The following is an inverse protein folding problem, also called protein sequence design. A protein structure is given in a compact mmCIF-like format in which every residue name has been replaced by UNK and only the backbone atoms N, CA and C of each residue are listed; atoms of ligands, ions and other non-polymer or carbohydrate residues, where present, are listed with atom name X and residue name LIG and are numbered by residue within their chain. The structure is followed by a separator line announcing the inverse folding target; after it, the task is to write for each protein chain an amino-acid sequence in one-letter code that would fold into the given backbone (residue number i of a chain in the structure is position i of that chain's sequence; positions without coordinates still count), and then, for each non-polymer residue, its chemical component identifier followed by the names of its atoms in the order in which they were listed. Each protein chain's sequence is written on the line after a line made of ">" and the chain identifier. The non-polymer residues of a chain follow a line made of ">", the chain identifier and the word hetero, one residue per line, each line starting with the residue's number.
data_IF_971565320580
#
_entry.id   IF_971565320580
#
_cell.length_a   1.000
_cell.length_b   1.000
_cell.length_c   1.000
_cell.angle_alpha   90.00
_cell.angle_beta   90.00
_cell.angle_gamma   90.00
#
_symmetry.space_group_name_H-M   'P 1'
#
loop_
_entity.id
_entity.type
_entity.pdbx_description
1 polymer ?
#
# COMPACT_ATOMS: atom_id res chain seq x y z
N UNK A 1 -1.44 -5.53 0.51
CA UNK A 1 -1.75 -6.69 1.14
C UNK A 1 -2.90 -7.18 0.19
N UNK A 2 -2.36 -7.74 -0.49
CA UNK A 2 -3.73 -8.58 -1.06
C UNK A 2 -3.95 -10.17 -0.62
N UNK A 3 -4.86 -10.52 -0.57
CA UNK A 3 -4.91 -11.72 -0.08
C UNK A 3 -4.70 -12.91 -0.24
N UNK A 4 -3.86 -13.37 -1.43
CA UNK A 4 -3.02 -14.12 -2.42
C UNK A 4 -1.47 -14.00 -2.42
N UNK A 5 -1.30 -13.09 -1.91
CA UNK A 5 0.18 -11.95 -2.20
C UNK A 5 0.59 -12.59 -0.42
N UNK A 6 -0.54 -12.51 0.26
CA UNK A 6 -0.03 -12.75 1.36
C UNK A 6 0.48 -14.32 1.98
N UNK A 7 0.21 -15.05 1.41
CA UNK A 7 0.70 -16.49 1.70
C UNK A 7 2.01 -16.71 0.87
N UNK A 8 2.14 -15.91 0.60
CA UNK A 8 3.51 -16.14 -0.09
C UNK A 8 4.84 -15.55 0.38
N UNK A 9 4.39 -14.54 1.88
CA UNK A 9 5.32 -13.78 2.63
C UNK A 9 6.02 -14.95 3.49
N UNK A 10 7.20 -15.16 3.79
CA UNK A 10 7.88 -16.39 3.97
C UNK A 10 8.95 -16.22 5.57
N UNK A 11 9.37 -14.45 5.25
CA UNK A 11 9.85 -13.88 6.42
C UNK A 11 9.52 -13.85 8.03
N UNK A 12 7.82 -13.70 8.10
CA UNK A 12 7.56 -13.54 8.90
C UNK A 12 5.80 -14.54 9.26
N UNK A 13 6.01 -14.44 10.77
CA UNK A 13 4.54 -15.10 11.29
C UNK A 13 3.20 -14.05 10.42
N UNK A 14 2.30 -15.29 9.84
CA UNK A 14 1.31 -14.57 8.97
C UNK A 14 1.04 -13.63 10.21
N UNK A 15 0.19 -13.96 11.32
CA UNK A 15 -0.55 -13.23 12.05
C UNK A 15 0.06 -11.88 12.43
N UNK A 16 1.35 -12.15 12.76
CA UNK A 16 1.96 -10.86 13.28
C UNK A 16 2.23 -10.18 11.88
N UNK A 17 2.15 -10.21 10.67
CA UNK A 17 2.45 -9.37 9.59
C UNK A 17 1.02 -8.50 9.44
N UNK A 18 -0.10 -9.60 9.67
CA UNK A 18 -1.23 -8.84 9.44
C UNK A 18 -1.58 -7.92 10.62
N UNK A 19 -1.29 -8.17 11.69
CA UNK A 19 -1.33 -7.26 12.79
C UNK A 19 -0.47 -6.18 12.61
N UNK A 20 0.69 -6.21 12.18
CA UNK A 20 1.26 -4.67 11.30
C UNK A 20 0.89 -3.79 10.67
N UNK A 21 -0.28 -4.70 9.42
CA UNK A 21 -0.98 -3.86 8.37
C UNK A 21 -1.73 -2.96 9.14
N UNK A 22 -2.93 -3.56 10.08
CA UNK A 22 -3.72 -3.29 10.75
C UNK A 22 -3.74 -2.04 11.67
N UNK A 23 -2.42 -2.29 12.11
CA UNK A 23 -1.95 -1.10 12.95
C UNK A 23 -1.77 0.16 12.21
N UNK A 24 -0.82 -0.10 11.20
CA UNK A 24 -0.41 0.68 10.03
C UNK A 24 -1.92 1.70 9.65
N UNK A 25 -2.81 1.19 9.44
CA UNK A 25 -4.27 1.36 8.74
C UNK A 25 -4.94 2.14 9.90
N UNK A 26 -4.36 1.80 11.36
CA UNK A 26 -4.92 2.10 12.68
C UNK A 26 -4.39 3.87 12.73
N UNK A 27 -2.93 3.85 12.65
CA UNK A 27 -2.97 5.28 13.12
C UNK A 27 -3.13 6.06 12.46
N UNK A 28 -3.44 5.85 10.92
CA UNK A 28 -4.29 6.69 9.89
C UNK A 28 -5.47 7.65 10.19
N UNK A 29 -6.64 6.21 11.51
CA UNK A 29 -7.62 6.79 11.77
C UNK A 29 -7.16 7.62 13.10
N UNK A 30 -6.24 7.44 13.92
CA UNK A 30 -6.11 8.45 15.17
C UNK A 30 -5.45 9.55 14.55
N UNK A 31 -4.71 9.94 13.45
CA UNK A 31 -4.55 11.09 13.15
C UNK A 31 -4.52 11.77 11.98
N UNK A 32 -5.84 11.41 11.47
CA UNK A 32 -6.75 11.92 9.91
C UNK A 32 -6.21 11.68 8.91
N UNK A 33 -5.11 10.71 8.90
CA UNK A 33 -4.11 10.98 7.49
C UNK A 33 -4.56 10.36 6.41
N UNK A 34 -4.69 11.34 5.11
CA UNK A 34 -5.13 10.93 4.13
C UNK A 34 -4.72 9.22 3.66
N UNK A 35 -5.17 8.90 3.27
CA UNK A 35 -4.59 7.16 1.83
C UNK A 35 -5.68 6.77 1.35
N UNK A 36 -4.31 6.20 0.71
CA UNK A 36 -4.65 5.39 -0.52
C UNK A 36 -4.68 4.04 -1.08
N UNK A 37 -5.48 3.00 -1.10
CA UNK A 37 -5.18 1.64 -1.15
C UNK A 37 -5.50 1.52 -2.26
N UNK A 38 -4.16 0.19 -2.66
CA UNK A 38 -3.65 0.66 -3.99
C UNK A 38 -3.45 -1.42 -4.32
N UNK A 39 -4.12 -2.00 -5.36
CA UNK A 39 -3.90 -3.57 -5.70
C UNK A 39 -3.09 -3.87 -7.02
N UNK A 40 -2.57 -4.50 -7.16
CA UNK A 40 -2.21 -5.47 -8.18
C UNK A 40 -2.72 -6.38 -9.14
N UNK A 41 -3.47 -6.48 -10.09
CA UNK A 41 -4.31 -6.85 -10.81
C UNK A 41 -4.97 -8.13 -9.78
N UNK A 42 -6.13 -7.46 -8.88
CA UNK A 42 -7.00 -8.23 -7.94
C UNK A 42 -7.61 -9.08 -8.72
N UNK A 43 -8.62 -9.40 -9.63
CA UNK A 43 -8.88 -10.37 -10.50
C UNK A 43 -8.83 -11.78 -10.61
N UNK A 44 -6.73 -11.46 -10.51
CA UNK A 44 -6.24 -12.90 -10.77
C UNK A 44 -5.62 -13.50 -9.17
N UNK A 45 -4.97 -14.19 -9.18
CA UNK A 45 -4.00 -14.99 -7.66
C UNK A 45 -3.75 -13.83 -7.02
N UNK A 46 -3.34 -12.70 -7.29
CA UNK A 46 -3.33 -11.74 -5.93
C UNK A 46 -4.52 -11.60 -5.08
N UNK A 47 -5.21 -11.66 -5.69
CA UNK A 47 -7.03 -11.25 -4.68
C UNK A 47 -7.16 -9.94 -4.19
N UNK A 48 -8.05 -9.84 -3.62
CA UNK A 48 -7.99 -8.39 -3.49
C UNK A 48 -7.47 -8.37 -2.23
N UNK A 49 -8.18 -7.11 -1.26
CA UNK A 49 -7.12 -6.44 0.00
C UNK A 49 -8.46 -7.23 0.80
N UNK A 50 -7.78 -7.83 1.98
CA UNK A 50 -8.53 -8.21 2.94
C UNK A 50 -9.56 -7.56 3.47
N UNK A 51 -10.74 -7.69 3.79
CA UNK A 51 -11.96 -7.14 4.70
C UNK A 51 -11.24 -6.34 5.79
N UNK A 52 -10.61 -6.98 7.05
CA UNK A 52 -10.00 -6.29 8.12
C UNK A 52 -9.39 -4.83 7.73
N UNK A 53 -9.05 -4.80 6.37
CA UNK A 53 -8.30 -3.77 5.72
C UNK A 53 -9.49 -2.80 5.55
N UNK A 54 -10.04 -3.36 4.56
CA UNK A 54 -10.96 -2.35 4.34
C UNK A 54 -11.64 -1.79 5.31
N UNK A 55 -12.02 -2.34 6.44
CA UNK A 55 -13.00 -1.84 7.62
C UNK A 55 -12.20 -0.84 8.12
N UNK A 56 -10.81 -1.10 8.24
CA UNK A 56 -10.08 -0.03 9.09
C UNK A 56 -10.01 0.76 8.58
N UNK A 57 -9.90 1.07 6.94
CA UNK A 57 -9.41 2.10 6.09
C UNK A 57 -10.57 2.41 5.09
N UNK A 58 -12.02 2.90 6.02
CA UNK A 58 -13.02 3.08 5.29
C UNK A 58 -13.14 4.59 4.34
N UNK A 59 -13.99 4.79 2.94
CA UNK A 59 -13.86 5.94 2.23
C UNK A 59 -12.61 6.52 1.94
N UNK A 60 -11.84 5.41 1.78
CA UNK A 60 -10.48 5.70 1.21
C UNK A 60 -9.90 5.34 -0.57
N UNK A 61 -9.10 6.48 -0.78
CA UNK A 61 -9.40 5.60 -2.45
C UNK A 61 -8.69 5.03 -2.50
N UNK A 62 -9.38 4.23 -3.75
CA UNK A 62 -8.74 2.39 -4.16
C UNK A 62 -8.31 2.75 -5.29
N UNK A 63 -7.58 2.38 -5.77
CA UNK A 63 -6.82 2.58 -7.02
C UNK A 63 -6.02 1.33 -7.10
N UNK A 64 -7.01 0.17 -7.88
CA UNK A 64 -6.57 -0.75 -8.62
C UNK A 64 -5.84 -0.93 -9.94
N UNK A 65 -4.65 -1.60 -9.70
CA UNK A 65 -3.75 -1.14 -10.95
C UNK A 65 -4.01 -2.79 -11.55
N UNK A 66 -4.42 -2.45 -13.33
CA UNK A 66 -4.67 -3.94 -13.99
C UNK A 66 -3.39 -4.81 -14.06
N UNK A 67 -2.20 -4.47 -14.08
CA UNK A 67 -0.87 -4.62 -14.70
C UNK A 67 0.34 -3.77 -14.22
N UNK A 68 0.30 -2.48 -13.79
CA UNK A 68 1.56 -2.05 -13.40
C UNK A 68 2.11 -2.83 -12.10
N UNK A 69 3.49 -2.87 -12.19
CA UNK A 69 4.55 -3.52 -11.03
C UNK A 69 4.21 -1.68 -9.80
N UNK A 70 5.03 -0.71 -10.65
CA UNK A 70 5.50 0.16 -9.59
C UNK A 70 3.82 0.80 -9.83
N UNK A 71 3.16 1.62 -9.23
CA UNK A 71 2.51 2.75 -8.96
C UNK A 71 2.36 3.84 -9.88
N UNK A 72 3.78 4.37 -10.19
CA UNK A 72 4.18 5.35 -10.90
C UNK A 72 3.89 5.44 -12.63
N UNK A 73 3.86 4.10 -12.72
CA UNK A 73 4.04 3.94 -14.37
C UNK A 73 2.91 4.22 -14.52
N UNK A 74 1.32 4.25 -14.02
CA UNK A 74 0.47 4.69 -13.90
C UNK A 74 0.21 6.29 -14.37
N UNK A 75 -0.02 6.90 -15.68
CA UNK A 75 0.26 8.32 -15.24
C UNK A 75 -0.93 9.16 -14.74
N UNK A 76 -1.92 8.15 -13.81
CA UNK A 76 -2.91 8.80 -13.22
C UNK A 76 -2.63 8.46 -11.89
N UNK A 77 -1.58 7.93 -11.34
CA UNK A 77 -1.36 8.20 -10.20
C UNK A 77 -1.10 9.26 -9.27
N UNK A 78 -0.09 9.92 -9.98
CA UNK A 78 0.52 11.33 -9.08
C UNK A 78 -0.61 12.26 -9.28
N UNK A 79 -1.53 12.40 -10.25
CA UNK A 79 -2.97 13.25 -10.02
C UNK A 79 -3.60 12.67 -8.78
N UNK A 80 -3.54 11.28 -8.40
CA UNK A 80 -4.17 10.83 -7.26
C UNK A 80 -3.72 11.22 -6.21
N UNK A 81 -2.36 11.29 -5.90
CA UNK A 81 -1.53 11.66 -4.68
C UNK A 81 -1.26 13.35 -4.84
N UNK A 82 -1.69 13.99 -5.98
CA UNK A 82 -1.74 15.42 -5.62
C UNK A 82 -2.97 16.14 -5.00
N UNK A 83 -4.41 14.98 -5.27
CA UNK A 83 -5.57 15.40 -4.90
C UNK A 83 -5.28 15.13 -3.24
N UNK A 84 -4.59 14.09 -2.74
CA UNK A 84 -4.02 14.25 -1.20
C UNK A 84 -4.19 15.60 -0.69
N UNK A 85 -2.94 16.54 -1.61
CA UNK A 85 -2.24 17.19 -0.90
C UNK A 85 -1.28 16.94 0.43
N UNK A 86 -0.37 15.99 -0.08
CA UNK A 86 0.40 15.53 0.56
C UNK A 86 1.81 15.60 -0.01
N UNK A 87 3.07 15.85 0.68
CA UNK A 87 4.42 16.14 0.41
C UNK A 87 5.21 14.51 1.25
N UNK A 88 4.94 14.58 2.52
CA UNK A 88 5.21 13.33 3.05
C UNK A 88 4.43 12.01 3.04
N UNK A 89 4.82 10.76 2.61
CA UNK A 89 3.78 9.62 1.96
C UNK A 89 4.56 8.69 3.17
N UNK A 90 3.69 7.99 3.67
CA UNK A 90 4.13 6.57 4.79
C UNK A 90 3.76 5.32 3.91
N UNK A 91 4.53 4.36 3.29
CA UNK A 91 3.96 3.48 2.88
C UNK A 91 4.54 2.15 3.29
N UNK A 92 3.47 1.14 3.50
CA UNK A 92 3.39 -0.09 3.75
C UNK A 92 2.92 -0.94 2.42
N UNK A 93 3.69 -2.37 2.53
CA UNK A 93 2.69 -2.97 1.63
C UNK A 93 3.18 -4.58 1.39
N UNK A 94 3.01 -4.99 -0.03
CA UNK A 94 3.92 -6.46 0.11
C UNK A 94 3.74 -6.46 -1.76
N UNK A 95 4.95 -7.32 -2.18
CA UNK A 95 6.23 -7.52 -1.40
C UNK A 95 7.57 -6.20 -1.41
N UNK A 96 8.16 -6.60 -0.43
CA UNK A 96 9.30 -5.54 -0.56
C UNK A 96 9.72 -4.88 -1.51
N UNK A 97 10.89 -5.87 -1.90
CA UNK A 97 11.56 -5.70 -3.39
C UNK A 97 11.06 -6.08 -4.60
N UNK A 98 9.57 -5.28 -4.28
CA UNK A 98 8.82 -5.37 -5.74
C UNK A 98 8.36 -4.26 -6.00
N UNK A 99 7.09 -4.34 -5.71
CA UNK A 99 5.70 -3.29 -6.08
C UNK A 99 6.15 -2.11 -4.45
N UNK A 100 6.69 -2.58 -3.95
CA UNK A 100 6.59 -1.27 -2.47
C UNK A 100 7.86 -0.75 -2.61
N UNK A 101 9.15 -1.47 -2.84
CA UNK A 101 9.99 -0.71 -3.30
C UNK A 101 10.32 0.26 -4.69
N UNK A 102 9.86 0.09 -5.71
CA UNK A 102 10.09 0.39 -7.16
C UNK A 102 8.89 1.40 -6.88
N UNK A 103 7.92 1.64 -6.19
CA UNK A 103 6.78 2.76 -6.01
C UNK A 103 7.88 3.75 -5.10
N UNK A 104 7.79 3.30 -3.96
CA UNK A 104 8.74 4.05 -2.84
C UNK A 104 9.69 4.64 -3.43
N UNK A 105 10.66 4.08 -4.42
CA UNK A 105 11.82 4.38 -5.45
C UNK A 105 11.80 6.10 -6.55
N UNK A 106 10.30 5.67 -6.86
CA UNK A 106 9.48 6.46 -8.02
C UNK A 106 8.84 7.63 -7.30
N UNK A 107 7.80 7.22 -6.19
CA UNK A 107 7.71 8.46 -5.48
C UNK A 107 8.85 9.22 -5.02
N UNK A 108 10.12 8.76 -4.73
CA UNK A 108 10.81 9.77 -3.85
C UNK A 108 11.50 10.61 -5.17
N UNK A 109 11.91 9.68 -6.11
CA UNK A 109 12.17 10.83 -7.66
C UNK A 109 10.71 11.51 -7.90
N UNK A 110 10.01 11.68 -7.51
CA UNK A 110 8.76 12.95 -8.27
C UNK A 110 8.80 13.65 -6.86
N UNK A 111 9.91 13.74 -6.36
CA UNK A 111 9.85 15.20 -5.08
C UNK A 111 9.33 14.82 -3.63
N UNK A 112 8.96 13.62 -3.43
CA UNK A 112 7.93 13.14 -2.28
C UNK A 112 9.09 12.97 -1.38
N UNK A 113 8.71 13.32 0.13
CA UNK A 113 9.20 12.59 1.31
C UNK A 113 8.38 11.40 1.71
N UNK A 114 9.44 10.02 1.30
CA UNK A 114 8.73 8.47 1.35
C UNK A 114 9.37 7.96 2.61
N UNK A 115 8.65 7.62 3.67
CA UNK A 115 8.56 7.15 4.79
C UNK A 115 8.50 5.23 4.30
N UNK A 116 9.39 4.02 5.15
CA UNK A 116 8.35 2.52 4.70
C UNK A 116 8.49 2.54 6.51
N UNK A 117 6.98 2.07 6.52
CA UNK A 117 7.23 1.02 7.77
C UNK A 117 7.52 -0.11 7.75
N UNK A 118 8.51 -0.36 8.05
CA UNK A 118 9.51 -1.28 7.87
C UNK A 118 8.69 -2.46 8.39
N UNK A 119 7.81 -2.84 9.88
CA UNK A 119 7.26 -3.50 10.58
C UNK A 119 5.49 -4.21 10.11
N UNK A 120 5.08 -3.44 8.96
CA UNK A 120 4.43 -3.32 8.02
C UNK A 120 4.33 -3.32 6.52
N UNK A 121 6.01 -3.99 5.96
CA UNK A 121 6.53 -4.15 4.64
C UNK A 121 7.20 -5.28 4.65
N UNK A 122 6.38 -6.55 3.82
CA UNK A 122 7.23 -7.71 3.83
C UNK A 122 7.17 -8.71 2.18
#
# INVERSE_FOLDING_TARGET
>A
MQVGLFQIVGDLKPTYFKNTLISHGGIRKQFDIPAILTTSTQENLNGHLPREILDICPNTTRYPRPGEVNVWDNPDFPATLRGANKTQIIVAGILTGVCTELSAQSLRAGDLSVWINFEALH
#
